data_IF_415239084554
#
_entry.id   IF_415239084554
#
_cell.length_a   1.000
_cell.length_b   1.000
_cell.length_c   1.000
_cell.angle_alpha   90.00
_cell.angle_beta   90.00
_cell.angle_gamma   90.00
#
_symmetry.space_group_name_H-M   'P 1'
#
loop_
_entity.id
_entity.type
_entity.pdbx_description
1 polymer ?
#
# COMPACT_ATOMS: atom_id res chain seq x y z
N UNK A 1 -21.61 -0.24 -25.54
CA UNK A 1 -21.36 -0.52 -24.33
C UNK A 1 -20.23 -0.48 -23.11
N UNK A 2 -19.84 0.14 -22.66
CA UNK A 2 -19.07 -0.06 -21.77
C UNK A 2 -19.18 -1.00 -20.66
N UNK A 3 -18.08 -1.78 -20.74
CA UNK A 3 -18.29 -2.96 -19.71
C UNK A 3 -17.96 -2.52 -18.66
N UNK A 4 -18.85 -2.04 -17.36
CA UNK A 4 -18.08 -1.60 -15.83
C UNK A 4 -17.58 -2.90 -15.86
N UNK A 5 -16.05 -3.14 -15.79
CA UNK A 5 -15.31 -3.84 -15.05
C UNK A 5 -15.98 -3.85 -13.34
N UNK A 6 -16.54 -4.99 -12.88
CA UNK A 6 -16.61 -5.14 -11.71
C UNK A 6 -15.66 -5.09 -10.96
N UNK A 7 -15.44 -3.61 -9.76
CA UNK A 7 -13.90 -4.23 -9.10
C UNK A 7 -13.83 -4.99 -8.37
N UNK A 8 -13.27 -6.21 -8.39
CA UNK A 8 -13.26 -6.84 -7.38
C UNK A 8 -12.59 -6.45 -6.08
N UNK A 9 -13.84 -7.27 -5.03
CA UNK A 9 -13.57 -6.90 -3.20
C UNK A 9 -13.14 -8.26 -2.77
N UNK A 10 -11.50 -7.70 -2.14
CA UNK A 10 -11.09 -9.14 -1.19
C UNK A 10 -11.02 -8.55 0.06
N UNK A 11 -11.25 -9.66 1.02
CA UNK A 11 -10.96 -9.60 2.20
C UNK A 11 -9.94 -10.17 2.84
N UNK A 12 -8.97 -9.29 3.56
CA UNK A 12 -7.94 -9.79 4.45
C UNK A 12 -7.69 -9.36 5.89
N UNK A 13 -6.75 -10.06 7.11
CA UNK A 13 -6.91 -9.50 7.76
C UNK A 13 -5.45 -8.36 8.15
N UNK A 14 -5.80 -7.31 8.64
CA UNK A 14 -4.84 -6.27 8.87
C UNK A 14 -4.44 -5.89 10.06
N UNK A 15 -3.43 -5.86 10.17
CA UNK A 15 -3.13 -4.83 11.85
C UNK A 15 -2.02 -3.20 11.32
N UNK A 16 -1.81 -2.99 12.50
CA UNK A 16 -0.39 -1.78 12.47
C UNK A 16 0.82 -2.16 11.69
N UNK A 17 1.28 -3.65 12.33
CA UNK A 17 2.71 -4.47 12.22
C UNK A 17 2.37 -4.69 10.09
N UNK A 18 1.15 -5.27 10.28
CA UNK A 18 0.81 -5.72 8.84
C UNK A 18 1.45 -4.38 7.70
N UNK A 19 0.57 -3.24 7.84
CA UNK A 19 1.30 -1.97 7.10
C UNK A 19 2.13 -1.71 6.88
N UNK A 20 2.84 -1.00 8.36
CA UNK A 20 4.29 -0.58 9.00
C UNK A 20 5.35 -1.24 7.87
N UNK A 21 5.00 -2.83 8.53
CA UNK A 21 6.49 -3.78 7.74
C UNK A 21 6.60 -3.66 6.58
N UNK A 22 5.37 -3.44 5.69
CA UNK A 22 4.94 -3.45 4.27
C UNK A 22 5.93 -1.84 3.76
N UNK A 23 5.55 -1.24 4.25
CA UNK A 23 5.61 0.41 4.27
C UNK A 23 7.54 0.54 4.10
N UNK A 24 8.04 0.12 4.93
CA UNK A 24 9.42 -0.77 6.06
C UNK A 24 10.30 -1.00 4.74
N UNK A 25 9.55 -2.35 3.82
CA UNK A 25 9.71 -2.45 3.26
C UNK A 25 9.87 -1.84 1.32
N UNK A 26 11.37 -1.08 1.25
CA UNK A 26 11.05 0.27 1.02
C UNK A 26 11.09 0.26 -1.00
N UNK A 27 11.86 -1.73 -0.99
CA UNK A 27 12.25 -1.90 -1.82
C UNK A 27 10.64 -2.35 -2.83
N UNK A 28 9.95 -3.23 -1.80
CA UNK A 28 8.59 -3.95 -2.29
C UNK A 28 7.27 -2.59 -2.67
N UNK A 29 7.41 -1.63 -1.40
CA UNK A 29 6.98 -0.84 -1.10
C UNK A 29 6.63 0.50 -2.45
N UNK A 30 8.58 0.57 -3.15
CA UNK A 30 8.16 1.55 -4.19
C UNK A 30 7.50 0.91 -5.31
N UNK A 31 7.83 -0.28 -5.76
CA UNK A 31 7.55 -0.95 -7.11
C UNK A 31 5.91 -1.33 -6.66
N UNK A 32 5.98 -1.36 -5.89
CA UNK A 32 4.25 -1.45 -6.12
C UNK A 32 3.41 -0.12 -5.68
N UNK A 33 3.85 0.80 -5.45
CA UNK A 33 3.75 2.26 -5.52
C UNK A 33 3.49 2.81 -6.89
N UNK A 34 4.52 2.96 -7.81
CA UNK A 34 4.46 3.04 -8.95
C UNK A 34 3.82 2.59 -10.14
N UNK A 35 3.50 1.12 -9.64
CA UNK A 35 2.04 0.64 -10.47
C UNK A 35 0.86 1.10 -10.07
N UNK A 36 0.14 1.38 -8.59
CA UNK A 36 -0.62 2.25 -8.50
C UNK A 36 -1.06 3.20 -8.41
N UNK A 37 0.00 4.26 -8.61
CA UNK A 37 -0.37 5.58 -8.92
C UNK A 37 0.70 6.64 -10.10
N UNK A 38 0.82 6.01 -10.88
CA UNK A 38 1.39 6.55 -11.91
C UNK A 38 0.69 7.99 -12.79
N UNK A 39 -0.44 8.55 -11.98
CA UNK A 39 -1.15 9.37 -12.26
C UNK A 39 -1.67 10.29 -11.72
N UNK A 40 -1.12 10.02 -10.07
CA UNK A 40 -1.78 11.35 -9.48
C UNK A 40 -1.72 12.63 -9.53
N UNK A 41 -2.99 13.84 -9.20
CA UNK A 41 -2.83 14.91 -9.68
C UNK A 41 -1.94 15.67 -8.74
N UNK A 42 -1.05 16.35 -9.67
CA UNK A 42 0.35 17.29 -9.33
C UNK A 42 -0.04 18.66 -8.52
N UNK A 43 -0.72 18.95 -8.35
CA UNK A 43 -0.67 20.36 -8.12
C UNK A 43 -0.66 20.36 -6.45
N UNK A 44 -1.25 19.47 -5.56
CA UNK A 44 -0.57 19.32 -4.13
C UNK A 44 0.20 18.65 -3.15
N UNK A 45 1.23 17.53 -4.49
CA UNK A 45 1.97 17.02 -3.53
C UNK A 45 3.34 17.21 -4.33
N UNK A 46 3.71 18.21 -5.21
CA UNK A 46 4.65 18.96 -5.89
C UNK A 46 6.00 19.71 -4.66
N UNK A 47 6.29 18.90 -3.53
CA UNK A 47 6.66 19.93 -2.75
C UNK A 47 8.20 20.70 -2.86
N UNK A 48 8.91 20.57 -4.15
CA UNK A 48 10.09 21.24 -4.72
C UNK A 48 9.07 22.42 -5.16
N UNK A 49 7.95 22.19 -5.74
CA UNK A 49 6.84 23.54 -6.68
C UNK A 49 7.83 23.73 -8.13
N UNK A 50 8.32 22.62 -8.70
CA UNK A 50 9.27 21.91 -10.15
C UNK A 50 8.02 22.00 -11.05
N UNK A 51 6.73 21.81 -10.75
CA UNK A 51 6.15 21.51 -11.95
C UNK A 51 5.43 20.24 -11.78
N UNK A 52 5.86 19.29 -11.58
CA UNK A 52 6.19 17.41 -11.53
C UNK A 52 6.12 16.73 -9.98
N UNK A 53 5.22 15.64 -9.80
CA UNK A 53 5.00 14.88 -8.62
C UNK A 53 6.65 13.98 -9.41
N UNK A 54 7.62 14.17 -8.55
CA UNK A 54 8.43 12.70 -8.51
C UNK A 54 8.20 11.14 -8.05
N UNK A 55 8.98 10.46 -8.37
CA UNK A 55 8.83 9.16 -7.23
C UNK A 55 9.00 9.12 -6.35
N UNK A 56 10.21 9.70 -5.95
CA UNK A 56 10.15 10.37 -4.17
C UNK A 56 8.80 11.18 -3.44
N UNK A 57 8.41 12.25 -3.82
CA UNK A 57 7.67 12.77 -3.03
C UNK A 57 6.21 11.82 -3.42
N UNK A 58 5.54 11.53 -4.69
CA UNK A 58 4.51 10.14 -4.65
C UNK A 58 4.94 9.13 -3.36
N UNK A 59 6.00 8.66 -3.31
CA UNK A 59 6.17 7.58 -2.37
C UNK A 59 6.31 8.31 -0.80
N UNK A 60 6.77 9.55 -0.54
CA UNK A 60 6.79 10.07 1.08
C UNK A 60 5.45 10.20 1.24
N UNK A 61 4.66 10.96 0.46
CA UNK A 61 3.07 10.61 0.67
C UNK A 61 2.42 8.95 0.74
N UNK A 62 2.41 8.18 0.03
CA UNK A 62 1.91 7.50 -0.07
C UNK A 62 2.17 6.51 1.67
N UNK A 63 3.94 6.49 1.52
CA UNK A 63 4.19 6.40 2.70
C UNK A 63 3.35 6.31 4.43
N UNK A 64 3.34 8.09 4.59
CA UNK A 64 2.59 8.73 5.38
C UNK A 64 1.16 7.99 5.67
N UNK A 65 0.43 8.39 4.26
CA UNK A 65 -0.87 7.65 4.43
C UNK A 65 -0.75 6.89 4.88
N UNK A 66 -0.36 5.31 4.07
CA UNK A 66 -0.07 4.16 4.83
C UNK A 66 0.33 3.64 6.16
N UNK A 67 1.08 4.82 7.11
CA UNK A 67 1.24 5.01 8.15
C UNK A 67 -0.04 5.21 8.90
N UNK A 68 -0.24 6.35 8.42
CA UNK A 68 -1.49 6.72 9.12
C UNK A 68 -2.63 5.88 9.06
N UNK A 69 -2.88 5.02 8.44
CA UNK A 69 -3.73 3.94 7.81
C UNK A 69 -3.20 3.16 9.57
N UNK A 70 -2.00 2.40 9.31
CA UNK A 70 -1.36 1.38 10.20
C UNK A 70 -1.69 1.54 11.85
N UNK A 71 -1.80 2.77 11.82
CA UNK A 71 -2.07 3.80 13.81
C UNK A 71 -3.49 4.13 13.34
N UNK A 72 -3.72 3.94 12.77
CA UNK A 72 -5.75 4.61 12.62
C UNK A 72 -6.37 3.06 12.72
N UNK A 73 -6.05 2.02 12.56
CA UNK A 73 -6.03 0.49 13.00
C UNK A 73 -5.58 -0.25 13.53
N UNK A 74 -4.88 0.24 14.46
CA UNK A 74 -4.57 -0.39 15.72
C UNK A 74 -3.45 -1.78 15.43
N UNK A 75 -2.98 -2.38 16.60
CA UNK A 75 -2.53 -3.12 16.68
C UNK A 75 -2.76 -4.75 16.80
N UNK A 76 -4.12 -5.20 17.08
CA UNK A 76 -5.45 -5.83 16.57
C UNK A 76 -5.73 -6.15 15.26
N UNK A 77 -5.84 -7.24 14.75
CA UNK A 77 -6.00 -8.14 13.46
C UNK A 77 -7.77 -7.23 12.92
N UNK A 78 -7.60 -6.80 11.94
CA UNK A 78 -9.36 -6.45 11.16
C UNK A 78 -9.24 -7.13 10.02
N UNK A 79 -10.57 -7.61 10.33
CA UNK A 79 -11.18 -7.88 8.66
C UNK A 79 -11.40 -7.04 7.87
N UNK A 80 -10.46 -6.56 6.64
CA UNK A 80 -10.97 -5.29 5.73
C UNK A 80 -11.10 -5.96 4.41
N UNK A 81 -12.16 -5.27 4.19
CA UNK A 81 -12.80 -5.47 2.36
C UNK A 81 -12.07 -4.39 1.64
N UNK A 82 -11.05 -4.76 0.91
CA UNK A 82 -10.00 -4.12 0.04
C UNK A 82 -10.35 -4.35 -1.26
N UNK A 83 -10.43 -3.07 -2.53
CA UNK A 83 -10.18 -3.24 -3.55
C UNK A 83 -8.60 -4.21 -4.28
N UNK A 84 -9.49 -5.19 -5.05
CA UNK A 84 -8.05 -5.63 -5.91
C UNK A 84 -6.82 -4.93 -6.86
N UNK A 85 -5.70 -5.01 -6.12
CA UNK A 85 -4.81 -4.36 -6.82
C UNK A 85 -4.32 -3.17 -5.78
N UNK A 86 -5.01 -2.80 -4.72
CA UNK A 86 -4.30 -1.96 -3.45
C UNK A 86 -3.36 -2.29 -3.13
N UNK A 87 -2.84 -1.11 -2.28
CA UNK A 87 -1.74 -1.31 -1.95
C UNK A 87 -1.91 -2.09 -0.45
N UNK A 88 -3.15 -1.85 0.47
CA UNK A 88 -3.62 -2.66 1.59
C UNK A 88 -3.48 -3.98 1.44
N UNK A 89 -4.06 -4.89 -0.01
CA UNK A 89 -3.78 -5.90 -0.57
C UNK A 89 -2.42 -6.34 -0.83
N UNK A 90 -1.21 -5.77 -1.35
CA UNK A 90 0.08 -5.80 -1.11
C UNK A 90 0.79 -5.84 -0.05
N UNK A 91 0.35 -4.95 1.09
CA UNK A 91 1.07 -5.14 2.52
C UNK A 91 0.55 -6.62 3.11
N UNK A 92 -0.92 -7.21 2.44
CA UNK A 92 -1.17 -8.13 3.52
C UNK A 92 -0.53 -9.30 2.75
N UNK A 93 -0.32 -9.10 1.44
CA UNK A 93 0.16 -10.14 0.70
C UNK A 93 1.87 -10.58 1.06
N UNK A 94 2.55 -8.91 1.21
CA UNK A 94 3.37 -9.06 2.11
C UNK A 94 4.01 -9.70 3.15
N UNK A 95 2.91 -9.64 4.17
CA UNK A 95 3.26 -10.31 5.36
C UNK A 95 3.07 -11.53 5.36
N UNK A 96 1.70 -12.23 4.40
CA UNK A 96 1.94 -13.86 4.06
C UNK A 96 3.24 -14.27 3.58
N UNK A 97 4.05 -13.91 2.59
CA UNK A 97 5.06 -14.38 2.17
C UNK A 97 6.18 -14.24 2.72
N UNK A 98 6.34 -13.20 3.76
CA UNK A 98 7.50 -13.03 4.90
C UNK A 98 6.87 -14.47 5.69
N UNK A 99 5.67 -14.36 6.46
CA UNK A 99 5.71 -15.36 7.46
C UNK A 99 6.04 -17.10 6.79
N UNK A 100 5.69 -17.28 5.09
CA UNK A 100 5.79 -18.50 4.80
C UNK A 100 7.14 -18.42 4.71
N UNK A 101 8.63 -17.58 4.19
CA UNK A 101 9.61 -17.81 4.40
C UNK A 101 10.21 -18.71 5.57
N UNK A 102 9.59 -17.69 6.89
CA UNK A 102 9.89 -18.04 8.03
C UNK A 102 9.66 -19.49 9.02
N UNK A 103 8.49 -20.18 8.02
CA UNK A 103 8.18 -20.87 8.24
C UNK A 103 9.01 -22.41 7.26
N UNK A 104 9.51 -22.07 6.53
CA UNK A 104 10.31 -22.54 6.06
C UNK A 104 11.96 -23.16 6.17
N UNK A 105 12.38 -22.04 7.45
CA UNK A 105 13.90 -21.98 7.74
C UNK A 105 13.66 -23.35 9.52
N UNK A 106 12.43 -22.85 9.72
CA UNK A 106 12.32 -23.55 10.76
C UNK A 106 11.39 -25.34 10.66
#
# INVERSE_FOLDING_TARGET
MKTSSASAVVVHALNNLTVTGFVEDTTTFEKCSKECFGKLDMERFDADKNGVIDGQECKTLLAETMLAVAWGIGGSPVLVALEHGSLLVRAAEHEKAKKMQIAKIN
#
